data_IF_292663053802
#
_entry.id   IF_292663053802
#
_cell.length_a   1.000
_cell.length_b   1.000
_cell.length_c   1.000
_cell.angle_alpha   90.00
_cell.angle_beta   90.00
_cell.angle_gamma   90.00
#
_symmetry.space_group_name_H-M   'P 1'
#
loop_
_entity.id
_entity.type
_entity.pdbx_description
1 polymer ?
#
# COMPACT_ATOMS: atom_id res chain seq x y z
N UNK A 1 8.74 -7.91 -3.02
CA UNK A 1 8.11 -7.24 -3.08
C UNK A 1 7.90 -6.26 -1.99
N UNK A 2 7.32 -5.16 -2.35
CA UNK A 2 7.11 -4.39 -1.16
C UNK A 2 5.08 -3.39 -1.11
N UNK A 3 5.11 -3.57 0.43
CA UNK A 3 3.76 -3.21 0.69
C UNK A 3 3.88 -1.57 0.96
N UNK A 4 3.16 -0.93 0.39
CA UNK A 4 2.67 0.61 0.16
C UNK A 4 1.13 0.58 0.68
N UNK A 5 0.71 1.54 1.11
CA UNK A 5 -0.42 2.34 1.19
C UNK A 5 -0.96 3.47 0.50
N UNK A 6 -2.09 3.66 0.15
CA UNK A 6 -2.14 3.97 -1.31
C UNK A 6 -3.68 4.70 -0.85
N UNK A 7 -4.03 6.34 -1.53
CA UNK A 7 -5.43 6.34 -1.16
C UNK A 7 -6.74 5.11 -2.25
N UNK A 8 -8.04 5.12 -1.39
CA UNK A 8 -8.68 4.33 -2.59
C UNK A 8 -9.70 5.41 -3.39
N UNK A 9 -9.53 6.48 -3.29
CA UNK A 9 -10.22 7.53 -4.49
C UNK A 9 -9.70 7.93 -4.97
N UNK A 10 -8.72 7.38 -5.49
CA UNK A 10 -7.54 8.21 -6.89
C UNK A 10 -7.89 9.10 -6.98
N UNK A 11 -7.35 10.09 -5.36
CA UNK A 11 -7.02 11.24 -5.73
C UNK A 11 -5.78 11.18 -5.99
N UNK A 12 -5.45 12.16 -7.36
CA UNK A 12 -4.07 12.65 -7.75
C UNK A 12 -2.72 13.46 -6.82
N UNK A 13 -3.69 13.36 -5.70
CA UNK A 13 -2.44 14.46 -4.35
C UNK A 13 -2.08 13.41 -2.97
N UNK A 14 -2.38 12.41 -3.49
CA UNK A 14 -1.93 11.37 -2.13
C UNK A 14 -0.33 10.62 -2.30
N UNK A 15 0.38 10.82 -1.37
CA UNK A 15 1.79 10.66 -1.44
C UNK A 15 1.72 9.07 -0.58
N UNK A 16 2.28 8.34 -1.22
CA UNK A 16 2.02 7.00 -1.20
C UNK A 16 3.40 6.54 -0.10
N UNK A 17 2.58 5.52 0.94
CA UNK A 17 3.28 5.06 2.54
C UNK A 17 3.82 4.41 1.94
N UNK A 18 5.35 3.80 2.61
CA UNK A 18 6.26 2.29 2.67
C UNK A 18 5.80 2.03 3.70
N UNK A 19 5.73 0.82 3.47
CA UNK A 19 5.17 -0.05 5.37
C UNK A 19 5.79 -1.09 5.04
N UNK A 20 6.66 -2.25 4.25
CA UNK A 20 7.17 -2.48 4.27
C UNK A 20 8.06 -3.60 2.93
N UNK A 21 8.92 -3.38 3.31
CA UNK A 21 10.18 -4.27 1.80
C UNK A 21 10.63 -5.33 1.86
N UNK A 22 11.13 -5.84 1.01
CA UNK A 22 11.76 -7.45 0.97
C UNK A 22 10.84 -8.51 1.28
N UNK A 23 9.65 -8.39 1.02
CA UNK A 23 8.65 -9.54 1.20
C UNK A 23 8.04 -10.39 0.22
N UNK A 24 8.39 -11.40 0.65
CA UNK A 24 8.07 -12.67 -0.17
C UNK A 24 6.85 -12.57 -0.54
N UNK A 25 6.49 -12.16 -1.88
CA UNK A 25 5.21 -12.61 -2.66
C UNK A 25 3.84 -12.64 -1.47
N UNK A 26 4.13 -14.30 -1.40
CA UNK A 26 2.85 -15.15 -0.55
C UNK A 26 2.23 -14.77 0.95
N UNK A 27 3.63 -13.84 1.24
CA UNK A 27 3.47 -13.52 2.44
C UNK A 27 2.80 -12.51 2.33
N UNK A 28 2.88 -11.36 1.21
CA UNK A 28 2.80 -10.25 1.45
C UNK A 28 1.52 -10.22 0.83
N UNK A 29 1.38 -10.68 -0.12
CA UNK A 29 -0.64 -10.81 -0.28
C UNK A 29 -1.26 -11.04 0.62
N UNK A 30 -1.08 -12.02 1.68
CA UNK A 30 -1.85 -12.71 3.05
C UNK A 30 -1.69 -11.42 3.72
N UNK A 31 -0.46 -10.09 3.96
CA UNK A 31 -0.65 -9.20 4.79
C UNK A 31 -1.92 -8.52 4.33
N UNK A 32 -1.47 -7.98 3.14
CA UNK A 32 -2.49 -6.88 2.14
C UNK A 32 -4.01 -7.20 2.06
N UNK A 33 -4.63 -8.66 2.31
CA UNK A 33 -5.54 -9.07 3.08
C UNK A 33 -6.10 -9.50 4.13
N UNK A 34 -5.02 -9.43 4.63
CA UNK A 34 -5.44 -9.34 6.71
C UNK A 34 -5.72 -7.60 6.62
N UNK A 35 -4.82 -6.44 5.88
CA UNK A 35 -4.74 -5.64 6.53
C UNK A 35 -5.93 -4.33 5.64
N UNK A 36 -6.59 -4.95 4.87
CA UNK A 36 -7.81 -4.51 4.08
C UNK A 36 -8.98 -5.38 4.43
N UNK A 37 -9.07 -6.36 5.46
CA UNK A 37 -10.20 -6.92 5.34
C UNK A 37 -10.60 -6.62 6.90
N UNK A 38 -9.86 -5.54 7.47
CA UNK A 38 -9.90 -5.07 8.95
C UNK A 38 -11.38 -4.75 9.13
N UNK A 39 -12.32 -4.27 9.51
CA UNK A 39 -13.96 -3.74 9.11
C UNK A 39 -13.95 -2.93 10.64
N UNK A 40 -13.01 -2.64 11.39
CA UNK A 40 -12.53 -1.33 12.10
C UNK A 40 -11.78 0.10 11.30
N UNK A 41 -11.35 -0.10 10.27
CA UNK A 41 -10.91 0.84 9.11
C UNK A 41 -11.68 1.16 8.45
N UNK A 42 -12.19 2.81 9.07
CA UNK A 42 -12.71 3.62 8.03
C UNK A 42 -12.16 4.09 6.71
N UNK A 43 -12.55 3.56 5.49
CA UNK A 43 -11.73 3.71 4.09
C UNK A 43 -11.56 5.15 3.59
N UNK A 44 -10.42 5.67 3.62
CA UNK A 44 -9.26 6.05 2.83
C UNK A 44 -8.52 5.92 2.29
N UNK A 45 -7.72 4.78 3.10
CA UNK A 45 -6.65 4.10 2.49
C UNK A 45 -6.66 2.70 2.20
N UNK A 46 -6.13 2.38 1.22
CA UNK A 46 -5.76 1.14 0.83
C UNK A 46 -4.36 0.46 1.14
N UNK A 47 -3.79 -1.15 1.27
CA UNK A 47 -2.99 -1.34 1.18
C UNK A 47 -2.12 -2.27 -0.37
N UNK A 48 -1.24 -2.22 -0.76
CA UNK A 48 -1.15 -2.59 -1.64
C UNK A 48 0.27 -3.24 -1.94
N UNK A 49 -0.20 -4.42 -2.62
CA UNK A 49 1.67 -4.89 -2.71
C UNK A 49 1.91 -4.86 -4.22
N UNK A 50 3.72 -4.28 -3.83
CA UNK A 50 4.16 -3.97 -5.28
C UNK A 50 5.96 -4.39 -5.41
N UNK A 51 5.97 -4.17 -6.98
CA UNK A 51 7.21 -5.03 -6.86
C UNK A 51 8.39 -4.36 -6.25
N UNK A 52 9.69 -5.01 -5.79
CA UNK A 52 10.98 -4.36 -5.34
C UNK A 52 11.27 -2.53 -5.72
N UNK A 53 10.96 -2.85 -7.46
CA UNK A 53 11.67 -1.99 -7.93
C UNK A 53 10.38 -0.60 -8.18
N UNK A 54 9.26 -0.90 -7.37
CA UNK A 54 8.39 0.18 -7.48
C UNK A 54 9.22 2.01 -7.07
N UNK A 55 8.42 2.33 -7.68
CA UNK A 55 8.76 3.59 -7.06
C UNK A 55 7.82 4.75 -6.47
N UNK A 56 7.59 4.98 -4.83
CA UNK A 56 6.66 5.53 -4.66
C UNK A 56 6.55 7.22 -5.18
N UNK A 57 4.91 7.05 -5.72
CA UNK A 57 4.61 8.21 -5.61
C UNK A 57 4.98 9.36 -4.55
N UNK A 58 5.57 10.36 -4.39
CA UNK A 58 5.75 11.33 -3.95
C UNK A 58 5.62 12.79 -4.50
N UNK A 59 4.64 13.67 -4.16
CA UNK A 59 4.45 14.91 -4.42
C UNK A 59 5.82 15.73 -4.43
N UNK A 60 6.22 16.44 -5.33
CA UNK A 60 7.02 17.32 -5.38
C UNK A 60 6.47 18.61 -5.07
N UNK A 61 6.92 19.31 -4.10
CA UNK A 61 6.43 20.28 -3.64
C UNK A 61 7.26 21.94 -4.55
#
# INVERSE_FOLDING_TARGET
MKIVLTDNYDRELYDEKLIAENVAERVGNKIVDLLNDDPKRFDEDYYKLVEDDYKLFERDY
#
